data_IF_288171215403
#
_entry.id   IF_288171215403
#
_cell.length_a   1.000
_cell.length_b   1.000
_cell.length_c   1.000
_cell.angle_alpha   90.00
_cell.angle_beta   90.00
_cell.angle_gamma   90.00
#
_symmetry.space_group_name_H-M   'P 1'
#
loop_
_entity.id
_entity.type
_entity.pdbx_description
1 polymer ?
#
# COMPACT_ATOMS: atom_id res chain seq x y z
N UNK A 1 2.17 31.40 3.94
CA UNK A 1 3.21 31.03 3.55
C UNK A 1 3.45 29.93 2.59
N UNK A 2 3.11 30.16 0.92
CA UNK A 2 3.71 28.73 0.35
C UNK A 2 4.99 28.52 0.44
N UNK A 3 5.46 26.91 0.92
CA UNK A 3 6.79 26.48 0.98
C UNK A 3 6.95 25.40 -0.10
N UNK A 4 7.65 26.56 -1.38
CA UNK A 4 8.05 25.94 -2.59
C UNK A 4 9.03 24.79 -2.05
N UNK A 5 8.50 23.58 -1.78
CA UNK A 5 9.54 22.59 -1.77
C UNK A 5 9.92 22.54 -3.09
N UNK A 6 11.07 22.85 -3.14
CA UNK A 6 11.65 22.04 -4.44
C UNK A 6 11.35 20.55 -5.11
N UNK A 7 11.23 20.20 -5.90
CA UNK A 7 10.61 18.61 -6.28
C UNK A 7 12.00 17.99 -5.39
N UNK A 8 12.02 17.28 -4.43
CA UNK A 8 12.55 16.08 -4.46
C UNK A 8 13.42 15.23 -5.81
N UNK A 9 14.50 15.02 -5.41
CA UNK A 9 15.22 14.25 -6.74
C UNK A 9 14.48 13.00 -6.69
N UNK A 10 14.00 12.25 -7.85
CA UNK A 10 13.67 11.38 -7.78
C UNK A 10 14.06 10.07 -7.21
N UNK A 11 13.38 9.84 -5.88
CA UNK A 11 14.26 8.58 -5.47
C UNK A 11 15.02 7.42 -5.92
N UNK A 12 15.68 7.00 -5.85
CA UNK A 12 16.80 6.17 -7.20
C UNK A 12 16.77 4.79 -6.53
N UNK A 13 15.36 4.20 -7.36
CA UNK A 13 15.48 2.92 -7.02
C UNK A 13 15.85 1.80 -7.81
N UNK A 14 16.53 0.69 -7.35
CA UNK A 14 16.42 -0.84 -8.63
C UNK A 14 15.71 -2.22 -7.92
N UNK A 15 15.36 -2.75 -8.71
CA UNK A 15 14.65 -4.48 -7.95
C UNK A 15 15.54 -5.44 -8.13
N UNK A 16 15.82 -6.19 -7.22
CA UNK A 16 16.32 -6.72 -6.83
C UNK A 16 15.78 -8.18 -6.30
N UNK A 17 16.12 -9.41 -5.64
CA UNK A 17 15.70 -10.72 -5.21
C UNK A 17 16.54 -10.59 -3.52
N UNK A 18 15.51 -11.58 -3.19
CA UNK A 18 16.71 -12.81 -1.85
C UNK A 18 17.86 -12.85 -2.16
N UNK A 19 19.27 -13.64 -1.48
CA UNK A 19 20.23 -13.85 -2.27
C UNK A 19 20.61 -14.87 -2.79
N UNK A 20 19.69 -15.89 -2.65
CA UNK A 20 19.49 -17.29 -2.98
C UNK A 20 18.17 -17.21 -3.93
N UNK A 21 17.74 -16.28 -5.02
CA UNK A 21 15.84 -16.45 -5.64
C UNK A 21 16.04 -18.12 -6.55
N UNK A 22 14.38 -17.94 -6.34
CA UNK A 22 14.27 -19.52 -7.12
C UNK A 22 14.06 -18.56 -8.61
N UNK A 23 13.50 -19.42 -8.86
CA UNK A 23 13.55 -19.34 -10.88
C UNK A 23 11.78 -18.43 -10.57
N UNK A 24 11.08 -18.33 -10.26
CA UNK A 24 9.77 -17.72 -10.35
C UNK A 24 10.19 -16.83 -9.50
N UNK A 25 10.89 -16.22 -7.97
CA UNK A 25 11.50 -14.65 -7.47
C UNK A 25 12.11 -14.21 -8.68
N UNK A 26 13.04 -14.77 -9.61
CA UNK A 26 13.90 -14.25 -10.82
C UNK A 26 12.79 -13.83 -11.56
N UNK A 27 11.79 -14.33 -12.00
CA UNK A 27 10.80 -14.02 -13.32
C UNK A 27 9.87 -12.82 -12.75
N UNK A 28 9.48 -12.68 -11.37
CA UNK A 28 8.74 -12.05 -10.82
C UNK A 28 9.17 -10.16 -10.70
N UNK A 29 10.44 -10.45 -10.55
CA UNK A 29 11.66 -9.39 -10.26
C UNK A 29 11.49 -8.85 -11.48
N UNK A 30 12.10 -9.58 -12.87
CA UNK A 30 11.91 -8.73 -14.36
C UNK A 30 10.37 -8.35 -14.62
N UNK A 31 9.50 -9.27 -13.98
CA UNK A 31 8.32 -8.98 -14.35
C UNK A 31 7.48 -7.05 -13.40
N UNK A 32 8.09 -7.14 -12.29
CA UNK A 32 7.87 -5.97 -11.51
C UNK A 32 9.17 -4.50 -12.25
N UNK A 33 10.16 -5.36 -12.58
CA UNK A 33 11.16 -4.05 -12.97
C UNK A 33 10.56 -3.54 -14.80
N UNK A 34 9.91 -4.48 -15.23
CA UNK A 34 8.68 -4.05 -16.30
C UNK A 34 7.98 -2.94 -16.10
N UNK A 35 6.97 -3.51 -14.77
CA UNK A 35 5.76 -2.72 -14.77
C UNK A 35 6.71 -1.45 -13.93
N UNK A 36 7.32 -1.28 -13.29
CA UNK A 36 7.91 0.08 -12.37
C UNK A 36 9.11 0.91 -13.11
N UNK A 37 9.05 0.53 -14.68
CA UNK A 37 10.33 1.18 -14.56
C UNK A 37 11.47 0.55 -14.36
N UNK A 38 12.24 0.68 -12.91
CA UNK A 38 13.00 0.12 -12.59
C UNK A 38 14.09 -0.60 -12.94
N UNK A 39 15.59 -0.60 -13.05
CA UNK A 39 16.01 -1.83 -13.44
C UNK A 39 15.99 -2.86 -12.38
N UNK A 40 16.75 -4.08 -13.10
CA UNK A 40 16.92 -5.27 -12.16
C UNK A 40 18.65 -5.08 -11.77
N UNK A 41 18.61 -5.62 -10.63
CA UNK A 41 20.01 -5.26 -10.05
C UNK A 41 20.07 -7.03 -9.20
N UNK A 42 21.38 -7.72 -10.25
CA UNK A 42 21.63 -8.99 -9.27
C UNK A 42 21.94 -9.07 -8.02
N UNK A 43 21.57 -9.85 -7.09
CA UNK A 43 21.71 -9.87 -5.76
C UNK A 43 23.71 -10.17 -5.27
N UNK A 44 23.63 -10.98 -6.19
CA UNK A 44 25.01 -11.66 -6.05
C UNK A 44 25.94 -11.74 -4.54
N UNK A 45 25.46 -12.39 -3.68
CA UNK A 45 25.84 -12.65 -2.26
C UNK A 45 26.17 -10.98 -2.04
N UNK A 46 25.49 -9.96 -2.39
CA UNK A 46 25.79 -8.72 -1.84
C UNK A 46 25.00 -8.18 -0.77
N UNK A 47 25.36 -7.22 0.61
CA UNK A 47 24.17 -6.42 1.46
C UNK A 47 23.64 -5.93 0.43
N UNK A 48 22.80 -5.53 1.00
CA UNK A 48 21.47 -4.51 0.37
C UNK A 48 21.98 -3.50 0.70
N UNK A 49 22.32 -2.72 1.65
CA UNK A 49 23.36 -1.30 2.49
C UNK A 49 24.63 -1.59 1.48
N UNK A 50 24.88 -2.34 1.05
CA UNK A 50 26.42 -3.17 -0.33
C UNK A 50 26.28 -2.22 -1.34
N UNK A 51 25.09 -3.05 -1.79
CA UNK A 51 24.00 -3.06 -3.18
C UNK A 51 23.65 -1.53 -3.58
N UNK A 52 22.93 -0.51 -2.22
CA UNK A 52 22.86 0.32 -2.59
C UNK A 52 23.66 1.53 -2.41
N UNK A 53 24.87 1.51 -1.78
CA UNK A 53 26.33 2.08 -2.01
C UNK A 53 26.40 1.83 -3.37
N UNK A 54 27.10 0.47 -3.52
CA UNK A 54 27.55 0.55 -4.88
C UNK A 54 26.65 1.16 -6.41
N UNK A 55 25.61 1.13 -6.02
CA UNK A 55 24.94 1.30 -7.25
C UNK A 55 24.13 2.96 -7.33
N UNK A 56 24.44 3.55 -5.90
CA UNK A 56 24.09 4.86 -5.80
C UNK A 56 23.01 5.17 -5.55
N UNK A 57 22.07 4.13 -5.10
CA UNK A 57 20.27 3.94 -4.94
C UNK A 57 19.93 4.42 -3.70
N UNK A 58 18.93 4.76 -3.59
CA UNK A 58 18.11 5.69 -2.07
C UNK A 58 17.66 4.31 -1.65
N UNK A 59 17.10 3.65 -2.51
CA UNK A 59 16.67 2.07 -1.83
C UNK A 59 16.56 0.99 -2.96
N UNK A 60 15.99 -0.43 -2.42
CA UNK A 60 16.02 -1.29 -3.42
C UNK A 60 14.35 -1.79 -3.29
N UNK A 61 13.98 -2.41 -4.54
CA UNK A 61 12.65 -3.21 -4.32
C UNK A 61 12.94 -4.98 -4.48
N UNK A 62 13.08 -5.06 -3.34
CA UNK A 62 13.31 -6.64 -2.92
C UNK A 62 11.84 -7.52 -2.74
N UNK A 63 12.16 -8.47 -3.93
CA UNK A 63 11.26 -9.45 -4.32
C UNK A 63 11.37 -10.64 -3.47
N UNK A 64 10.77 -10.81 -2.84
CA UNK A 64 10.66 -12.19 -2.10
C UNK A 64 9.60 -13.00 -2.57
N UNK A 65 9.06 -14.39 -1.75
CA UNK A 65 8.56 -15.39 -1.73
C UNK A 65 6.83 -14.79 -1.62
N UNK A 66 6.25 -14.24 -2.82
CA UNK A 66 4.89 -14.18 -3.33
C UNK A 66 4.89 -12.66 -3.28
N UNK A 67 5.41 -11.62 -2.93
CA UNK A 67 5.55 -10.08 -3.34
C UNK A 67 6.74 -9.80 -2.65
N UNK A 68 6.75 -8.57 -2.99
CA UNK A 68 7.94 -7.52 -2.48
C UNK A 68 8.33 -6.79 -1.19
N UNK A 69 9.22 -6.10 -0.82
CA UNK A 69 9.17 -5.55 -0.05
C UNK A 69 10.66 -4.00 -0.32
N UNK A 70 10.42 -2.88 -0.13
CA UNK A 70 11.01 -1.56 0.26
C UNK A 70 12.12 -1.59 0.74
N UNK A 71 13.34 -1.71 0.89
CA UNK A 71 14.53 -1.32 1.63
C UNK A 71 15.14 -0.12 1.23
N UNK A 72 15.63 0.64 2.32
CA UNK A 72 15.59 2.21 2.66
C UNK A 72 16.24 2.44 3.26
N UNK A 73 17.13 3.08 3.30
CA UNK A 73 18.35 3.68 4.72
C UNK A 73 18.79 2.18 5.87
N UNK A 74 18.42 1.26 5.46
CA UNK A 74 18.66 -0.13 6.55
C UNK A 74 17.76 -0.80 6.92
N UNK A 75 16.24 -0.02 6.58
CA UNK A 75 15.06 -0.42 6.88
C UNK A 75 14.19 -1.51 5.51
N UNK A 76 13.74 -2.24 5.99
CA UNK A 76 12.63 -3.01 5.48
C UNK A 76 11.48 -2.56 5.84
N UNK A 77 10.62 -1.99 4.28
CA UNK A 77 9.16 -2.15 4.48
C UNK A 77 8.59 -3.10 3.91
N UNK A 78 7.49 -3.98 4.66
CA UNK A 78 6.68 -4.76 3.89
C UNK A 78 5.50 -4.95 4.68
N UNK A 79 4.85 -5.55 3.54
CA UNK A 79 3.27 -4.83 3.54
C UNK A 79 2.93 -5.50 5.21
N UNK A 80 1.85 -5.33 5.72
CA UNK A 80 1.24 -5.72 6.91
C UNK A 80 -0.45 -4.86 7.38
N UNK A 81 -1.63 -5.77 7.10
CA UNK A 81 -2.66 -4.43 7.43
C UNK A 81 -2.65 -3.82 8.73
N UNK A 82 -1.30 -3.25 9.65
CA UNK A 82 -1.32 -2.55 10.68
C UNK A 82 -2.49 -3.02 12.19
N UNK A 83 -2.91 -2.01 12.22
CA UNK A 83 -4.02 -2.06 13.33
C UNK A 83 -5.30 -2.61 12.82
N UNK A 84 -5.50 -2.86 11.78
CA UNK A 84 -6.71 -3.35 10.97
C UNK A 84 -7.46 -4.04 11.61
N UNK A 85 -6.10 -5.11 11.87
CA UNK A 85 -7.21 -6.58 12.67
C UNK A 85 -7.72 -6.26 14.06
N UNK A 86 -6.88 -5.64 14.96
CA UNK A 86 -7.30 -5.21 16.07
C UNK A 86 -8.30 -4.33 16.37
N UNK A 87 -8.29 -3.88 15.06
CA UNK A 87 -10.04 -2.51 15.04
C UNK A 87 -10.93 -2.95 14.84
N UNK A 88 -10.76 -4.76 13.51
CA UNK A 88 -11.57 -5.32 13.43
C UNK A 88 -12.31 -5.98 14.61
N UNK A 89 -11.55 -6.51 15.06
CA UNK A 89 -12.05 -7.42 16.17
C UNK A 89 -13.01 -7.14 17.48
N UNK A 90 -12.18 -5.41 17.61
CA UNK A 90 -13.13 -4.73 18.67
C UNK A 90 -14.49 -4.13 18.04
N UNK A 91 -14.47 -3.98 16.90
CA UNK A 91 -15.78 -3.77 16.29
C UNK A 91 -16.99 -4.96 16.33
N UNK A 92 -16.18 -6.39 16.14
CA UNK A 92 -17.15 -7.68 16.66
C UNK A 92 -17.71 -7.30 18.11
N UNK A 93 -16.58 -6.79 19.23
CA UNK A 93 -17.04 -7.07 20.09
C UNK A 93 -18.37 -6.02 20.42
N UNK A 94 -18.62 -5.29 19.69
CA UNK A 94 -19.35 -4.12 19.99
C UNK A 94 -18.50 -3.09 20.51
N UNK A 95 -17.21 -2.46 20.61
CA UNK A 95 -16.52 -1.82 20.80
C UNK A 95 -16.03 -0.89 19.83
N UNK A 96 -16.01 0.63 20.20
CA UNK A 96 -16.14 1.60 19.05
C UNK A 96 -14.50 1.74 18.76
N UNK A 97 -15.31 2.25 17.44
CA UNK A 97 -13.83 2.52 16.36
C UNK A 97 -13.22 4.10 15.80
N UNK A 98 -12.60 4.92 16.17
CA UNK A 98 -12.60 6.24 16.18
C UNK A 98 -12.97 6.78 14.68
N UNK A 99 -12.58 6.05 14.29
CA UNK A 99 -12.46 6.30 12.83
C UNK A 99 -14.26 6.12 12.23
N UNK A 100 -14.61 5.24 12.61
CA UNK A 100 -16.16 4.89 12.03
C UNK A 100 -17.03 5.60 12.78
N UNK A 101 -16.71 6.09 13.98
CA UNK A 101 -17.40 7.18 14.47
C UNK A 101 -17.23 8.58 13.99
N UNK A 102 -16.54 8.88 13.93
CA UNK A 102 -16.11 10.18 13.30
C UNK A 102 -16.67 10.61 12.33
N UNK A 103 -16.58 9.59 11.36
CA UNK A 103 -17.46 9.70 9.81
C UNK A 103 -18.55 8.84 9.92
N UNK A 104 -19.09 8.80 10.86
CA UNK A 104 -19.94 7.97 11.08
C UNK A 104 -20.94 7.10 9.65
N UNK A 105 -19.66 6.22 9.47
CA UNK A 105 -19.88 5.47 8.47
C UNK A 105 -20.72 4.20 8.67
N UNK A 106 -21.68 4.00 7.12
CA UNK A 106 -22.94 3.16 7.24
C UNK A 106 -22.45 1.99 6.13
N UNK A 107 -23.52 0.90 6.25
CA UNK A 107 -23.58 0.35 5.61
C UNK A 107 -23.84 0.96 4.00
N UNK A 108 -23.02 0.62 3.42
CA UNK A 108 -23.61 0.86 1.78
C UNK A 108 -22.97 2.24 1.07
N UNK A 109 -21.96 3.14 1.96
CA UNK A 109 -21.21 4.20 1.79
C UNK A 109 -20.18 4.07 0.58
N UNK A 110 -20.28 5.20 -0.13
CA UNK A 110 -18.89 5.33 -1.14
C UNK A 110 -18.26 5.96 -0.24
N UNK A 111 -16.92 5.73 0.04
CA UNK A 111 -15.66 6.15 1.44
C UNK A 111 -14.44 6.36 0.38
N UNK A 112 -13.91 7.74 0.72
CA UNK A 112 -12.43 8.28 -0.44
C UNK A 112 -11.67 8.19 0.99
N UNK A 113 -10.84 7.67 1.11
CA UNK A 113 -9.64 7.76 2.05
C UNK A 113 -8.13 8.72 0.86
N UNK A 114 -7.76 9.96 1.81
CA UNK A 114 -6.97 10.89 0.37
C UNK A 114 -5.55 10.24 1.32
N UNK A 115 -5.23 9.55 2.08
CA UNK A 115 -3.90 9.35 2.34
C UNK A 115 -3.66 7.90 2.80
N UNK A 116 -3.82 6.69 1.54
CA UNK A 116 -3.50 5.46 2.31
C UNK A 116 -3.28 5.27 3.35
N UNK A 117 -1.16 5.73 2.76
CA UNK A 117 -0.03 4.74 3.45
C UNK A 117 -0.30 3.17 3.83
N UNK A 118 -0.77 2.41 4.50
CA UNK A 118 -0.48 0.76 4.80
C UNK A 118 -2.29 0.50 4.43
N UNK A 119 -2.92 1.76 4.33
CA UNK A 119 -4.56 1.19 4.12
C UNK A 119 -5.42 0.41 5.17
N UNK A 120 -4.80 0.63 6.78
CA UNK A 120 -5.30 0.47 7.45
C UNK A 120 -7.04 0.86 8.04
N UNK A 121 -6.30 2.25 7.66
CA UNK A 121 -8.46 2.67 7.75
C UNK A 121 -9.09 2.55 6.28
N UNK A 122 -8.90 2.37 5.17
CA UNK A 122 -9.44 1.60 3.89
C UNK A 122 -10.10 0.46 4.26
N UNK A 123 -9.21 -0.66 5.00
CA UNK A 123 -9.64 -1.34 5.41
C UNK A 123 -11.12 -1.85 6.64
N UNK A 124 -11.01 -0.35 7.21
CA UNK A 124 -12.07 -0.61 8.57
C UNK A 124 -12.79 0.05 7.45
N UNK A 125 -12.91 0.68 7.21
CA UNK A 125 -14.00 1.32 6.43
C UNK A 125 -14.70 0.55 5.21
N UNK A 126 -14.03 -0.49 4.75
CA UNK A 126 -14.22 -0.84 3.78
C UNK A 126 -15.15 -2.73 4.59
N UNK A 127 -14.34 -2.96 5.74
CA UNK A 127 -15.58 -3.88 6.53
C UNK A 127 -16.88 -3.03 6.91
N UNK A 128 -16.71 -2.26 7.37
CA UNK A 128 -18.15 -1.11 8.21
C UNK A 128 -19.28 -0.87 6.72
N UNK A 129 -18.58 -0.38 5.76
CA UNK A 129 -19.60 -0.13 4.74
C UNK A 129 -20.05 -1.37 4.24
N UNK A 130 -19.66 -2.61 4.08
CA UNK A 130 -19.78 -3.78 3.84
C UNK A 130 -19.95 -3.65 2.00
N UNK A 131 -20.55 -4.88 1.43
CA UNK A 131 -20.25 -5.63 0.19
C UNK A 131 -20.96 -4.92 -1.03
N UNK A 132 -22.11 -3.97 -0.21
CA UNK A 132 -22.90 -2.93 -1.13
C UNK A 132 -22.38 -1.31 -1.05
N UNK A 133 -21.06 -1.18 -0.22
CA UNK A 133 -20.89 -0.13 -0.28
C UNK A 133 -18.91 -0.40 -1.20
N UNK A 134 -18.64 0.89 -1.08
CA UNK A 134 -17.56 1.45 -1.80
C UNK A 134 -16.24 1.73 -0.90
N UNK A 135 -14.95 1.73 -0.95
CA UNK A 135 -14.29 1.84 -0.55
C UNK A 135 -12.53 2.01 -1.99
N UNK A 136 -12.23 3.26 -2.12
CA UNK A 136 -11.15 4.06 -2.60
C UNK A 136 -10.07 5.05 -1.50
N UNK A 137 -8.90 4.42 -2.00
CA UNK A 137 -7.80 4.95 -1.48
C UNK A 137 -6.89 5.28 -2.25
N UNK A 138 -6.27 6.61 -1.99
CA UNK A 138 -5.07 7.61 -2.55
C UNK A 138 -3.87 7.22 -2.13
N UNK A 139 -2.75 7.22 -2.61
CA UNK A 139 -1.28 7.37 -2.64
C UNK A 139 -0.63 7.95 -3.36
N UNK A 140 0.00 8.84 -3.36
CA UNK A 140 0.70 9.64 -3.82
C UNK A 140 1.63 9.09 -3.91
N UNK A 141 2.64 8.08 -3.51
CA UNK A 141 3.72 7.52 -3.21
C UNK A 141 3.58 6.13 -4.68
N UNK A 142 4.26 5.97 -5.49
CA UNK A 142 3.89 5.26 -6.67
C UNK A 142 4.47 3.48 -6.05
N UNK A 143 5.17 3.54 -5.69
CA UNK A 143 5.72 2.21 -4.22
C UNK A 143 5.28 1.79 -3.35
N UNK A 144 4.63 2.94 -2.52
CA UNK A 144 3.73 2.38 -1.60
C UNK A 144 2.46 2.17 -2.06
N UNK A 145 1.88 2.85 -2.41
CA UNK A 145 0.73 2.27 -3.48
C UNK A 145 0.62 0.74 -3.94
N UNK A 146 2.01 0.80 -4.84
CA UNK A 146 1.70 -0.32 -5.79
C UNK A 146 2.15 -1.64 -4.60
N UNK A 147 3.01 -1.27 -2.97
CA UNK A 147 3.31 -2.74 -1.97
C UNK A 147 1.54 -2.91 -1.61
N UNK A 148 0.85 -1.45 -1.07
CA UNK A 148 -0.42 -1.58 -0.48
C UNK A 148 -1.50 -2.49 -1.62
N UNK A 149 -1.32 -2.37 -2.81
CA UNK A 149 -2.54 -3.03 -3.33
C UNK A 149 -1.97 -4.27 -3.36
N UNK A 150 -0.55 -5.13 -3.93
CA UNK A 150 -0.27 -6.43 -4.11
C UNK A 150 -0.49 -6.54 -2.62
N UNK A 151 -0.34 -5.87 -1.90
CA UNK A 151 -0.50 -6.47 -0.37
C UNK A 151 -1.58 -7.03 -0.23
N UNK A 152 -2.49 -5.99 -0.01
CA UNK A 152 -4.31 -5.84 0.00
C UNK A 152 -4.51 -7.64 -0.79
N UNK A 153 -4.18 -7.73 -1.73
CA UNK A 153 -4.70 -8.71 -2.88
C UNK A 153 -4.20 -9.98 -3.20
N UNK A 154 -2.92 -10.33 -1.61
CA UNK A 154 -2.30 -11.41 -1.34
C UNK A 154 -1.97 -11.98 -0.15
N UNK A 155 -2.45 -10.64 1.02
CA UNK A 155 -1.81 -11.10 2.76
C UNK A 155 -3.36 -12.44 2.50
N UNK A 156 -2.52 -13.44 3.34
CA UNK A 156 -3.03 -14.29 3.54
C UNK A 156 -3.35 -14.42 5.50
N UNK A 157 -4.76 -14.30 5.71
CA UNK A 157 -5.24 -13.76 7.15
C UNK A 157 -6.97 -14.57 7.28
N UNK A 158 -7.17 -15.19 7.90
CA UNK A 158 -8.52 -16.21 8.29
C UNK A 158 -9.11 -15.20 9.50
N UNK A 159 -8.78 -14.89 10.07
CA UNK A 159 -9.37 -14.24 11.47
C UNK A 159 -8.64 -12.85 11.77
N UNK A 160 -9.55 -11.78 11.69
CA UNK A 160 -11.30 -12.06 11.48
C UNK A 160 -11.85 -12.80 10.39
N UNK A 161 -12.82 -13.47 9.60
CA UNK A 161 -12.93 -13.53 8.73
C UNK A 161 -13.65 -12.83 8.10
N UNK A 162 -13.86 -11.52 8.24
CA UNK A 162 -14.34 -10.00 7.26
C UNK A 162 -13.07 -9.52 7.02
N UNK A 163 -12.07 -9.59 7.94
CA UNK A 163 -11.29 -9.13 7.33
C UNK A 163 -10.72 -9.19 5.90
N UNK A 164 -10.03 -10.35 5.34
CA UNK A 164 -9.16 -10.51 4.27
C UNK A 164 -10.18 -9.82 2.70
N UNK A 165 -11.62 -10.27 2.90
CA UNK A 165 -12.43 -10.22 1.80
C UNK A 165 -12.61 -8.50 1.70
N UNK A 166 -12.51 -7.69 3.11
CA UNK A 166 -12.47 -6.36 3.14
C UNK A 166 -10.87 -5.77 2.39
N UNK A 167 -9.98 -6.54 2.69
CA UNK A 167 -9.14 -6.36 2.05
C UNK A 167 -9.19 -6.18 0.53
N UNK A 168 -9.20 -7.37 0.17
CA UNK A 168 -9.83 -7.48 -1.25
C UNK A 168 -10.95 -6.44 -1.94
N UNK A 169 -11.30 -5.38 -1.44
CA UNK A 169 -12.47 -4.60 -1.89
C UNK A 169 -12.35 -3.21 -1.99
N UNK A 170 -10.69 -3.00 -1.50
CA UNK A 170 -10.14 -1.51 -1.20
C UNK A 170 -9.58 -1.56 -2.90
N UNK A 171 -10.22 -0.40 -3.38
CA UNK A 171 -9.65 0.06 -4.70
C UNK A 171 -8.62 1.21 -3.88
N UNK A 172 -7.11 0.83 -4.55
CA UNK A 172 -5.68 1.33 -4.87
C UNK A 172 -6.00 2.00 -5.51
N UNK A 173 -5.43 3.88 -5.41
CA UNK A 173 -5.29 4.38 -6.68
C UNK A 173 -3.88 4.79 -6.50
N UNK A 174 -2.78 5.08 -7.17
CA UNK A 174 -1.57 5.84 -6.83
C UNK A 174 -2.40 7.18 -7.83
N UNK A 175 -2.19 8.40 -7.07
CA UNK A 175 -2.46 9.69 -7.16
C UNK A 175 -2.23 10.72 -6.15
N UNK A 176 -2.13 12.06 -6.51
CA UNK A 176 -1.59 12.77 -5.73
C UNK A 176 -3.32 13.20 -5.47
N UNK A 177 -3.69 13.52 -4.12
CA UNK A 177 -5.14 13.50 -3.77
C UNK A 177 -5.89 15.14 -3.67
N UNK A 178 -5.01 15.49 -3.93
CA UNK A 178 -5.51 17.34 -4.70
C UNK A 178 -5.57 17.60 -6.31
N UNK A 179 -4.82 16.79 -6.83
CA UNK A 179 -4.93 16.58 -8.24
C UNK A 179 -6.28 15.52 -8.33
N UNK A 180 -6.87 14.61 -7.78
CA UNK A 180 -8.10 13.43 -7.84
C UNK A 180 -8.96 14.38 -7.85
N UNK A 181 -9.27 15.05 -6.67
CA UNK A 181 -10.16 15.70 -6.27
C UNK A 181 -10.49 16.57 -7.09
N UNK A 182 -9.79 17.59 -7.44
CA UNK A 182 -10.16 18.62 -8.99
C UNK A 182 -10.74 18.13 -10.08
N UNK A 183 -10.43 16.72 -10.15
CA UNK A 183 -10.84 15.83 -11.15
C UNK A 183 -12.19 14.99 -11.06
N UNK A 184 -12.59 15.14 -10.01
CA UNK A 184 -13.30 13.86 -9.38
C UNK A 184 -14.93 14.77 -9.77
N UNK A 185 -16.09 14.16 -9.79
CA UNK A 185 -17.71 14.52 -10.27
C UNK A 185 -17.78 14.96 -8.59
N UNK A 186 -19.17 16.13 -8.84
CA UNK A 186 -19.87 16.08 -7.56
C UNK A 186 -20.14 14.96 -7.15
N UNK A 187 -20.43 14.87 -5.71
CA UNK A 187 -21.39 14.09 -5.02
C UNK A 187 -21.29 12.75 -5.23
N UNK A 188 -19.72 12.47 -5.58
CA UNK A 188 -19.22 11.02 -6.33
C UNK A 188 -19.19 9.89 -5.23
N UNK A 189 -18.58 10.84 -3.84
CA UNK A 189 -18.76 10.33 -2.45
C UNK A 189 -19.46 10.48 -1.22
N UNK A 190 -19.57 9.53 -0.56
CA UNK A 190 -20.80 9.92 0.88
C UNK A 190 -19.90 10.36 1.78
N UNK A 191 -18.51 9.73 2.07
CA UNK A 191 -17.41 10.69 2.58
C UNK A 191 -15.99 10.30 2.23
N UNK A 192 -15.34 11.65 2.62
CA UNK A 192 -14.06 12.05 1.95
C UNK A 192 -13.03 12.30 3.21
N UNK A 193 -11.88 11.95 3.72
CA UNK A 193 -10.87 11.89 4.45
C UNK A 193 -9.11 12.11 4.20
#
# INVERSE_FOLDING_TARGET
MQTNREPEPPLAFAVTTSARPSPRELASAHCLAGETGYRYVPRTHRSLSGMAADERLTGLIVVERGNFSLWVAGRCLRYHPNMAKLRLLALEQGKHDILVNALQLKLGDRVLDCTCGLGADAIVAACKVGATGRVRTLEASPLLALLVERGMACYVIDDPPSLAPAMRRVEVLNADYADYLRREADNAWDVVY
#
